data_IF_940240002036
#
_entry.id   IF_940240002036
#
_cell.length_a   1.000
_cell.length_b   1.000
_cell.length_c   1.000
_cell.angle_alpha   90.00
_cell.angle_beta   90.00
_cell.angle_gamma   90.00
#
_symmetry.space_group_name_H-M   'P 1'
#
loop_
_entity.id
_entity.type
_entity.pdbx_description
1 polymer ?
#
# COMPACT_ATOMS: atom_id res chain seq x y z
N UNK A 1 -12.68 -28.52 2.23
CA UNK A 1 -12.79 -27.63 0.76
C UNK A 1 -12.89 -26.46 1.72
N UNK A 2 -12.20 -25.34 1.65
CA UNK A 2 -12.70 -24.49 1.99
C UNK A 2 -12.36 -23.46 1.18
N UNK A 3 -13.32 -22.82 0.50
CA UNK A 3 -13.57 -22.18 -0.98
C UNK A 3 -12.83 -20.65 -0.58
N UNK A 4 -11.22 -20.43 -0.85
CA UNK A 4 -10.30 -19.32 -1.32
C UNK A 4 -11.80 -18.50 -2.21
N UNK A 5 -12.04 -17.34 -1.52
CA UNK A 5 -12.70 -16.39 -1.40
C UNK A 5 -11.13 -15.29 -2.20
N UNK A 6 -11.20 -15.01 -3.25
CA UNK A 6 -10.40 -14.21 -3.48
C UNK A 6 -11.30 -12.88 -4.49
N UNK A 7 -11.75 -12.25 -3.29
CA UNK A 7 -11.72 -10.34 -3.82
C UNK A 7 -11.50 -9.86 -5.01
N UNK A 8 -12.19 -10.25 -6.30
CA UNK A 8 -11.65 -9.25 -6.93
C UNK A 8 -11.95 -8.11 -7.10
N UNK A 9 -11.37 -7.06 -6.72
CA UNK A 9 -11.78 -5.30 -6.70
C UNK A 9 -11.96 -4.74 -7.78
N UNK A 10 -12.91 -4.32 -8.17
CA UNK A 10 -12.90 -3.40 -9.73
C UNK A 10 -12.74 -2.51 -9.10
N UNK A 11 -11.66 -1.59 -9.44
CA UNK A 11 -11.87 -0.61 -9.08
C UNK A 11 -11.96 1.06 -10.13
N UNK A 12 -13.53 1.69 -10.12
CA UNK A 12 -13.55 2.67 -10.83
C UNK A 12 -12.93 3.82 -10.30
N UNK A 13 -11.60 4.76 -11.23
CA UNK A 13 -11.41 5.95 -11.00
C UNK A 13 -11.86 6.98 -11.67
N UNK A 14 -12.76 7.44 -11.36
CA UNK A 14 -13.81 8.85 -12.11
C UNK A 14 -12.79 9.96 -12.26
N UNK A 15 -11.71 10.05 -12.94
CA UNK A 15 -11.55 11.88 -12.89
C UNK A 15 -12.38 12.36 -13.72
N UNK A 16 -12.87 13.22 -12.67
CA UNK A 16 -14.25 13.95 -13.53
C UNK A 16 -13.19 14.83 -13.63
N UNK A 17 -12.91 15.46 -14.76
CA UNK A 17 -12.41 16.33 -15.27
C UNK A 17 -13.65 16.86 -16.31
N UNK A 18 -14.36 17.98 -15.96
CA UNK A 18 -15.36 18.82 -16.22
C UNK A 18 -14.81 19.15 -17.67
N UNK A 19 -15.23 18.59 -18.62
CA UNK A 19 -14.89 19.25 -19.87
C UNK A 19 -14.01 18.64 -21.16
N UNK A 20 -13.78 17.14 -20.65
CA UNK A 20 -13.04 16.67 -22.03
C UNK A 20 -14.51 15.56 -22.46
N UNK A 21 -14.17 14.96 -23.59
CA UNK A 21 -14.60 13.79 -24.46
C UNK A 21 -14.75 12.65 -23.40
N UNK A 22 -15.62 11.81 -23.41
CA UNK A 22 -15.58 10.22 -22.64
C UNK A 22 -14.58 9.70 -23.90
N UNK A 23 -13.55 9.61 -23.62
CA UNK A 23 -12.33 8.69 -23.83
C UNK A 23 -13.01 7.02 -23.36
N UNK A 24 -13.05 6.06 -24.06
CA UNK A 24 -13.02 4.74 -23.41
C UNK A 24 -12.50 4.59 -22.79
N UNK A 25 -12.58 4.31 -21.43
CA UNK A 25 -12.29 3.76 -20.25
C UNK A 25 -12.06 2.59 -20.35
N UNK A 26 -11.10 1.88 -20.41
CA UNK A 26 -10.95 0.53 -20.15
C UNK A 26 -10.67 -0.09 -19.27
N UNK A 27 -11.70 -1.15 -18.85
CA UNK A 27 -11.57 -1.51 -17.38
C UNK A 27 -10.38 -2.18 -16.82
N UNK A 28 -9.99 -1.62 -15.55
CA UNK A 28 -8.87 -2.61 -15.30
C UNK A 28 -9.32 -3.24 -14.34
N UNK A 29 -8.68 -4.41 -14.65
CA UNK A 29 -8.35 -5.75 -13.67
C UNK A 29 -7.60 -5.76 -12.45
N UNK A 30 -8.05 -5.49 -11.17
CA UNK A 30 -7.17 -5.85 -10.55
C UNK A 30 -7.10 -7.01 -9.19
N UNK A 31 -6.09 -7.06 -8.39
CA UNK A 31 -6.35 -8.26 -7.26
C UNK A 31 -6.44 -7.75 -5.92
N UNK A 32 -6.98 -7.82 -4.66
CA UNK A 32 -6.57 -7.70 -3.73
C UNK A 32 -6.43 -8.64 -2.59
N UNK A 33 -4.48 -8.36 -2.32
CA UNK A 33 -3.96 -9.85 -1.58
C UNK A 33 -4.21 -9.53 -0.30
N UNK A 34 -4.70 -10.16 0.62
CA UNK A 34 -4.90 -10.13 1.67
C UNK A 34 -5.21 -11.53 1.91
N UNK A 35 -3.60 -11.92 1.95
CA UNK A 35 -4.00 -13.63 1.89
C UNK A 35 -4.02 -14.01 2.80
N UNK A 36 -5.16 -15.44 3.19
CA UNK A 36 -5.88 -15.87 4.01
C UNK A 36 -4.72 -17.53 4.07
N UNK A 37 -3.49 -17.35 4.85
CA UNK A 37 -3.04 -18.69 4.94
C UNK A 37 -3.35 -20.13 6.31
N UNK A 38 -3.34 -21.13 5.73
CA UNK A 38 -3.83 -21.66 7.20
C UNK A 38 -2.55 -21.68 8.12
N UNK A 39 -3.17 -21.58 9.31
CA UNK A 39 -1.89 -21.31 10.61
C UNK A 39 -1.27 -22.38 10.49
N UNK A 40 -1.35 -23.80 10.46
CA UNK A 40 -0.41 -24.94 10.12
C UNK A 40 0.40 -24.65 8.57
N UNK A 41 0.54 -23.85 7.81
CA UNK A 41 1.24 -24.09 6.39
C UNK A 41 2.32 -23.28 7.03
N UNK A 42 3.50 -23.71 6.45
CA UNK A 42 4.81 -23.21 6.22
C UNK A 42 4.86 -21.55 6.06
N UNK A 43 5.30 -20.78 6.40
CA UNK A 43 5.13 -19.20 6.01
C UNK A 43 5.85 -18.95 4.82
N UNK A 44 7.18 -19.85 4.86
CA UNK A 44 8.26 -19.08 3.74
C UNK A 44 7.32 -19.80 2.80
N UNK A 45 6.72 -21.31 2.48
CA UNK A 45 5.89 -21.62 1.18
C UNK A 45 4.74 -20.51 0.39
N UNK A 46 3.76 -19.98 2.03
CA UNK A 46 3.04 -19.41 1.68
C UNK A 46 3.45 -17.91 1.35
N UNK A 47 4.56 -17.75 1.59
CA UNK A 47 4.96 -16.14 0.45
C UNK A 47 5.40 -16.46 -0.73
N UNK A 48 6.22 -17.51 -0.82
CA UNK A 48 6.56 -18.15 -2.19
C UNK A 48 5.35 -17.72 -3.22
N UNK A 49 4.31 -18.62 -2.84
CA UNK A 49 3.17 -18.47 -3.54
C UNK A 49 2.61 -17.71 -3.62
N UNK A 50 2.45 -16.71 -2.99
CA UNK A 50 2.22 -15.43 -3.29
C UNK A 50 2.91 -14.65 -4.13
N UNK A 51 3.95 -14.62 -4.04
CA UNK A 51 4.69 -14.15 -5.11
C UNK A 51 4.58 -14.66 -6.89
N UNK A 52 4.63 -16.00 -6.32
CA UNK A 52 4.02 -16.61 -7.63
C UNK A 52 2.95 -16.62 -8.41
N UNK A 53 1.35 -16.07 -7.77
CA UNK A 53 0.40 -15.73 -8.06
C UNK A 53 0.64 -14.32 -8.55
N UNK A 54 1.21 -13.30 -8.13
CA UNK A 54 1.29 -11.66 -8.63
C UNK A 54 2.14 -12.12 -10.30
N UNK A 55 3.24 -12.79 -10.24
CA UNK A 55 3.79 -13.24 -11.60
C UNK A 55 2.94 -13.73 -12.19
N UNK A 56 1.82 -14.61 -11.75
CA UNK A 56 0.98 -15.08 -12.83
C UNK A 56 0.17 -13.89 -13.30
N UNK A 57 -0.50 -13.43 -12.21
CA UNK A 57 -1.19 -12.21 -12.94
C UNK A 57 -0.50 -11.37 -13.80
N UNK A 58 1.22 -10.92 -13.66
CA UNK A 58 1.66 -10.13 -14.47
C UNK A 58 1.62 -10.97 -16.27
N UNK A 59 1.84 -12.24 -15.97
CA UNK A 59 1.76 -12.96 -17.47
C UNK A 59 0.48 -12.58 -17.82
N UNK A 60 -0.56 -12.62 -17.12
CA UNK A 60 -2.08 -12.68 -17.66
C UNK A 60 -2.75 -11.15 -18.44
N UNK A 61 -1.81 -9.94 -17.89
CA UNK A 61 -2.27 -9.14 -18.49
C UNK A 61 -2.80 -8.10 -17.06
N UNK A 62 -2.93 -9.04 -15.70
CA UNK A 62 -3.90 -8.02 -14.92
C UNK A 62 -3.32 -6.69 -14.46
N UNK A 63 -4.07 -5.25 -14.16
CA UNK A 63 -3.10 -4.26 -14.48
C UNK A 63 -3.01 -4.23 -12.61
N UNK A 64 -3.77 -4.65 -11.63
CA UNK A 64 -3.16 -4.42 -10.47
C UNK A 64 -3.15 -5.16 -9.56
N UNK A 65 -2.55 -4.77 -8.81
CA UNK A 65 -2.49 -5.84 -7.02
C UNK A 65 -2.57 -5.26 -6.21
N UNK A 66 -3.10 -5.26 -4.88
CA UNK A 66 -2.93 -4.60 -3.79
C UNK A 66 -2.46 -5.17 -2.59
N UNK A 67 -1.96 -4.90 -1.97
CA UNK A 67 -0.88 -5.79 -0.77
C UNK A 67 -1.61 -5.51 0.79
N UNK A 68 -2.44 -6.12 1.43
CA UNK A 68 -2.09 -5.99 2.64
C UNK A 68 -1.11 -5.80 3.98
N UNK A 69 -1.79 -5.27 4.74
CA UNK A 69 -0.47 -5.22 5.97
C UNK A 69 -1.13 -5.70 6.86
N UNK A 70 -0.63 -6.73 7.55
CA UNK A 70 -1.39 -7.11 8.90
C UNK A 70 -0.14 -7.34 9.96
N UNK A 71 0.09 -8.08 11.07
CA UNK A 71 0.45 -8.18 12.67
C UNK A 71 0.10 -9.05 13.38
N UNK A 72 -1.11 -9.76 13.34
CA UNK A 72 -1.72 -10.20 14.27
C UNK A 72 -2.84 -11.29 13.47
N UNK A 73 -2.95 -12.37 14.38
CA UNK A 73 -3.79 -13.63 13.95
C UNK A 73 -3.45 -14.60 12.76
N UNK A 74 -2.43 -14.53 12.67
CA UNK A 74 -1.18 -15.24 12.00
C UNK A 74 -1.58 -16.19 10.88
N UNK A 75 -2.64 -15.85 10.24
CA UNK A 75 -2.98 -16.20 8.78
C UNK A 75 -2.78 -15.67 7.75
N UNK A 76 -2.54 -13.98 8.17
CA UNK A 76 -2.18 -12.78 6.62
C UNK A 76 -0.66 -12.20 7.67
N UNK A 77 0.13 -12.65 6.95
CA UNK A 77 1.68 -12.79 7.18
C UNK A 77 2.40 -11.89 6.55
N UNK A 78 2.12 -10.77 5.64
CA UNK A 78 2.26 -9.97 5.14
C UNK A 78 2.68 -8.66 6.30
N UNK A 79 3.61 -8.59 6.87
CA UNK A 79 3.82 -7.37 7.75
C UNK A 79 4.17 -6.04 7.06
N UNK A 80 4.85 -6.33 5.84
CA UNK A 80 5.69 -4.64 5.47
C UNK A 80 5.09 -5.26 3.92
N UNK A 81 4.23 -4.75 3.16
CA UNK A 81 3.54 -4.53 2.20
C UNK A 81 4.60 -3.81 1.10
N UNK A 82 5.55 -2.94 1.58
CA UNK A 82 6.68 -2.11 0.66
C UNK A 82 7.82 -3.18 1.00
N UNK A 83 8.39 -4.01 1.58
CA UNK A 83 9.20 -5.17 1.77
C UNK A 83 8.57 -6.32 0.67
N UNK A 84 7.35 -6.96 0.30
CA UNK A 84 6.94 -7.60 -0.36
C UNK A 84 6.93 -7.02 -1.89
N UNK A 85 6.25 -6.02 -1.95
CA UNK A 85 6.16 -4.95 -3.28
C UNK A 85 8.11 -4.79 -3.68
N UNK A 86 8.57 -4.80 -3.47
CA UNK A 86 10.16 -4.63 -4.04
C UNK A 86 10.38 -5.51 -4.56
N UNK A 87 10.86 -7.03 -3.44
CA UNK A 87 10.74 -8.58 -4.19
C UNK A 87 9.93 -8.75 -5.21
N UNK A 88 8.37 -8.22 -5.29
CA UNK A 88 7.56 -8.47 -6.62
C UNK A 88 7.83 -7.62 -7.53
N UNK A 89 8.03 -6.90 -7.30
CA UNK A 89 8.71 -5.79 -8.57
C UNK A 89 9.87 -6.55 -9.48
N UNK A 90 10.92 -6.59 -9.08
CA UNK A 90 11.80 -8.10 -9.51
C UNK A 90 11.64 -9.03 -10.34
N UNK A 91 10.04 -9.55 -9.94
CA UNK A 91 9.97 -10.72 -10.62
C UNK A 91 8.71 -10.90 -11.35
N UNK A 92 8.03 -9.18 -11.64
CA UNK A 92 7.22 -8.63 -12.85
C UNK A 92 7.62 -7.70 -13.66
N UNK A 93 6.77 -7.40 -14.78
CA UNK A 93 7.44 -6.26 -15.48
C UNK A 93 6.44 -5.51 -15.74
N UNK A 94 5.05 -5.63 -16.17
CA UNK A 94 3.64 -4.71 -16.44
C UNK A 94 3.07 -4.43 -15.32
N UNK A 95 2.66 -5.11 -14.61
CA UNK A 95 1.45 -4.96 -13.03
C UNK A 95 1.95 -3.66 -12.26
N UNK A 96 0.85 -3.13 -12.36
CA UNK A 96 1.13 -2.02 -10.95
C UNK A 96 0.81 -2.72 -9.41
N UNK A 97 1.58 -2.17 -8.34
CA UNK A 97 1.38 -2.73 -7.11
C UNK A 97 1.18 -1.78 -6.00
N UNK A 98 0.49 -1.80 -5.15
CA UNK A 98 -0.31 -1.20 -4.56
C UNK A 98 0.24 -1.79 -3.08
N UNK A 99 0.46 -0.75 -1.81
CA UNK A 99 -0.39 -1.19 -0.92
C UNK A 99 -1.90 -0.97 -0.33
N UNK A 100 -2.31 -2.25 0.41
CA UNK A 100 -4.04 -2.02 0.11
C UNK A 100 -4.02 -2.63 1.70
N UNK A 101 -3.49 -1.84 2.48
CA UNK A 101 -3.23 -0.53 3.27
C UNK A 101 -1.08 -0.58 3.36
N UNK A 102 -1.49 0.73 3.54
CA UNK A 102 0.02 0.91 4.30
C UNK A 102 -1.27 1.22 5.82
N UNK A 103 -1.08 0.93 7.26
CA UNK A 103 -2.05 1.31 8.27
C UNK A 103 -1.34 2.53 8.99
N UNK A 104 -1.30 4.45 8.32
CA UNK A 104 -0.68 5.19 8.38
C UNK A 104 -0.53 4.90 10.48
N UNK A 105 -1.73 5.07 11.10
CA UNK A 105 -1.14 5.09 12.50
C UNK A 105 -0.26 4.64 13.20
N UNK A 106 0.48 3.57 12.42
CA UNK A 106 1.21 2.73 13.02
C UNK A 106 2.83 2.97 12.37
N UNK A 107 2.72 3.94 11.62
CA UNK A 107 4.15 3.95 10.81
C UNK A 107 4.25 5.92 11.00
N UNK A 108 5.86 6.12 11.05
CA UNK A 108 5.93 7.74 10.95
C UNK A 108 5.94 7.71 9.86
N UNK A 109 5.05 8.89 9.67
CA UNK A 109 4.51 9.64 8.17
C UNK A 109 5.46 9.79 7.36
N UNK A 110 6.64 10.49 7.54
CA UNK A 110 8.07 10.62 6.89
C UNK A 110 8.26 9.93 6.20
N UNK A 111 8.64 8.37 7.33
CA UNK A 111 9.34 7.09 6.66
C UNK A 111 8.52 6.74 5.80
N UNK A 112 7.24 6.53 6.04
CA UNK A 112 6.15 5.52 5.28
C UNK A 112 6.15 6.44 3.46
N UNK A 113 6.63 7.80 3.42
CA UNK A 113 6.33 8.20 2.29
C UNK A 113 7.79 8.48 1.53
N UNK A 114 9.22 8.11 2.54
CA UNK A 114 10.39 7.90 2.02
C UNK A 114 10.58 6.62 1.50
N UNK A 115 9.60 5.51 2.03
CA UNK A 115 10.05 4.44 1.44
C UNK A 115 9.21 4.07 0.19
N UNK A 116 8.10 5.03 0.01
CA UNK A 116 7.19 4.93 -1.15
C UNK A 116 7.90 5.25 -2.24
N UNK A 117 8.34 6.69 -2.34
CA UNK A 117 9.02 7.21 -2.76
C UNK A 117 10.27 6.47 -3.64
N UNK A 118 10.70 5.87 -2.57
CA UNK A 118 12.00 4.85 -2.92
C UNK A 118 11.47 3.59 -4.01
N UNK A 119 10.58 3.11 -3.71
CA UNK A 119 9.75 1.99 -4.50
C UNK A 119 9.11 2.32 -5.49
N UNK A 120 8.49 3.36 -5.60
CA UNK A 120 8.30 4.72 -7.17
C UNK A 120 9.71 4.49 -7.89
N UNK A 121 11.15 4.70 -7.83
CA UNK A 121 12.14 4.76 -8.33
C UNK A 121 12.45 2.93 -8.82
N UNK A 122 12.33 1.92 -7.97
CA UNK A 122 12.46 1.21 -7.80
C UNK A 122 11.68 -0.08 -9.27
N UNK A 123 10.50 0.43 -9.24
CA UNK A 123 9.34 -0.12 -9.89
C UNK A 123 8.95 1.14 -11.45
N UNK A 124 9.85 2.37 -11.32
CA UNK A 124 9.35 2.83 -12.60
C UNK A 124 8.13 3.15 -12.93
N UNK A 125 7.28 3.77 -12.04
CA UNK A 125 6.07 3.79 -11.94
C UNK A 125 5.00 3.43 -12.20
N UNK A 126 5.39 2.07 -11.48
CA UNK A 126 4.39 0.88 -10.86
C UNK A 126 4.14 0.69 -9.84
N UNK A 127 4.46 1.57 -8.74
CA UNK A 127 3.66 1.51 -7.51
C UNK A 127 2.61 2.61 -7.04
N UNK A 128 2.12 2.02 -5.88
CA UNK A 128 0.91 2.66 -5.55
C UNK A 128 1.06 2.66 -4.46
N UNK A 129 0.07 4.16 -3.64
CA UNK A 129 0.06 4.48 -2.13
C UNK A 129 -1.47 4.52 -1.63
N UNK A 130 -1.69 3.13 -1.14
CA UNK A 130 -3.16 3.23 -0.84
C UNK A 130 -2.60 2.90 1.37
N UNK A 131 -3.47 3.83 1.46
CA UNK A 131 -3.09 4.35 3.27
C UNK A 131 -4.46 4.20 3.90
N UNK A 132 -4.18 3.28 5.06
CA UNK A 132 -5.61 3.03 5.87
C UNK A 132 -5.31 3.17 7.04
N UNK A 133 -6.50 3.44 8.11
CA UNK A 133 -6.68 3.30 9.46
C UNK A 133 -5.63 1.90 10.20
N UNK A 134 -5.91 0.95 9.57
CA UNK A 134 -5.52 0.06 10.04
C UNK A 134 -6.88 -0.76 10.83
N UNK A 135 -7.24 -2.46 10.58
CA UNK A 135 -8.78 -2.37 10.68
C UNK A 135 -8.59 -3.97 11.80
N UNK A 136 -7.88 -4.36 12.13
CA UNK A 136 -7.66 -5.37 13.03
C UNK A 136 -7.23 -4.82 14.54
N UNK A 137 -8.05 -4.69 15.29
CA UNK A 137 -7.88 -4.70 16.81
C UNK A 137 -6.86 -4.76 17.36
N UNK A 138 -6.11 -6.10 17.16
CA UNK A 138 -5.51 -7.03 17.75
C UNK A 138 -4.16 -6.27 17.24
N UNK A 139 -3.69 -5.88 16.04
CA UNK A 139 -3.03 -5.19 15.82
C UNK A 139 -2.22 -3.75 16.18
N UNK A 140 -3.45 -3.11 16.23
CA UNK A 140 -3.22 -1.84 17.33
C UNK A 140 -2.97 -2.19 18.71
N UNK A 141 -3.45 -3.23 19.55
CA UNK A 141 -3.18 -3.93 20.64
C UNK A 141 -1.92 -4.21 21.32
N UNK A 142 -1.02 -4.98 19.68
CA UNK A 142 0.23 -5.49 20.09
C UNK A 142 1.25 -4.09 19.97
N UNK A 143 0.93 -3.00 19.38
CA UNK A 143 1.65 -1.62 18.95
C UNK A 143 1.44 -0.79 20.43
N UNK A 144 0.24 -1.01 21.56
CA UNK A 144 0.05 -0.42 22.39
C UNK A 144 -0.98 0.72 21.99
N UNK A 145 -1.23 0.24 20.77
CA UNK A 145 -1.82 2.19 20.28
C UNK A 145 -3.51 1.78 20.50
N UNK A 146 -4.34 2.35 21.68
CA UNK A 146 -5.62 2.81 21.25
C UNK A 146 -6.35 3.05 19.93
N UNK A 147 -7.60 2.07 19.42
CA UNK A 147 -7.73 1.69 18.44
C UNK A 147 -8.95 3.21 18.63
N UNK A 148 -9.23 3.71 19.41
CA UNK A 148 -9.92 5.22 19.35
C UNK A 148 -9.56 6.39 18.82
N UNK A 149 -7.79 5.97 18.76
CA UNK A 149 -7.09 7.21 18.56
C UNK A 149 -6.46 7.48 16.88
N UNK A 150 -6.92 5.94 16.25
CA UNK A 150 -6.19 5.29 14.81
C UNK A 150 -6.97 6.87 13.62
N UNK A 151 -8.29 7.21 14.06
CA UNK A 151 -8.61 8.15 12.98
C UNK A 151 -7.82 9.33 12.78
N UNK A 152 -8.03 10.08 14.10
CA UNK A 152 -7.31 10.95 14.69
C UNK A 152 -5.15 11.27 13.86
N UNK A 153 -5.14 9.98 14.49
CA UNK A 153 -3.84 9.69 13.65
C UNK A 153 -3.83 9.55 12.64
N UNK A 154 -4.00 8.92 12.00
CA UNK A 154 -4.42 9.04 9.93
C UNK A 154 -4.20 10.33 9.47
N UNK A 155 -5.54 11.12 10.63
CA UNK A 155 -5.42 12.93 9.93
C UNK A 155 -4.27 13.55 9.69
N UNK A 156 -3.77 13.38 11.18
CA UNK A 156 -2.74 13.78 11.52
C UNK A 156 -1.12 13.47 10.39
N UNK A 157 -0.95 12.36 10.12
CA UNK A 157 -0.26 11.82 9.35
C UNK A 157 -0.40 12.34 7.70
N UNK A 158 -1.55 12.29 7.62
CA UNK A 158 -2.39 12.37 6.05
C UNK A 158 -1.54 14.52 5.97
N UNK A 159 -1.83 15.11 6.89
CA UNK A 159 -1.26 16.38 6.92
C UNK A 159 0.09 16.40 6.71
N UNK A 160 0.60 15.44 6.68
CA UNK A 160 2.09 15.16 6.28
C UNK A 160 2.39 14.30 5.53
N UNK A 161 2.20 13.23 4.74
CA UNK A 161 1.96 12.77 3.92
C UNK A 161 1.89 13.34 2.46
N UNK A 162 0.75 13.96 2.38
CA UNK A 162 -0.02 14.43 1.19
C UNK A 162 1.30 16.09 0.78
N UNK A 163 1.24 16.75 1.50
CA UNK A 163 2.48 17.96 1.37
C UNK A 163 3.78 17.36 0.93
N UNK A 164 4.46 16.46 1.62
CA UNK A 164 5.42 15.58 1.52
C UNK A 164 5.92 15.00 -0.01
N UNK A 165 4.71 14.45 -0.59
CA UNK A 165 4.30 14.25 -1.40
C UNK A 165 4.23 14.64 -3.12
N UNK A 166 4.38 16.09 -2.32
CA UNK A 166 4.21 17.30 -3.38
C UNK A 166 5.71 18.01 -3.22
N UNK A 167 6.46 17.77 -2.75
CA UNK A 167 8.18 17.85 -2.83
C UNK A 167 7.94 19.21 -1.79
N UNK A 168 6.71 19.39 -1.09
CA UNK A 168 7.18 20.67 0.16
C UNK A 168 7.57 20.41 1.63
N UNK A 169 8.37 21.48 1.90
CA UNK A 169 8.89 21.01 3.53
C UNK A 169 7.76 20.93 4.45
N UNK A 170 7.62 20.75 5.16
CA UNK A 170 6.89 20.20 6.46
C UNK A 170 7.20 20.44 7.62
N UNK A 171 6.82 21.13 8.77
CA UNK A 171 7.48 20.58 10.36
C UNK A 171 6.24 20.85 11.21
N UNK A 172 6.02 19.63 11.52
CA UNK A 172 4.03 19.07 12.32
C UNK A 172 4.82 18.58 13.75
N UNK A 173 4.34 18.81 14.37
CA UNK A 173 4.12 18.17 15.88
C UNK A 173 2.85 17.94 16.63
N UNK A 174 2.80 16.18 16.82
CA UNK A 174 1.45 15.92 17.25
C UNK A 174 1.93 14.79 18.76
N UNK A 175 1.22 14.58 19.47
CA UNK A 175 1.36 13.40 20.52
C UNK A 175 2.32 12.07 20.30
N UNK A 176 2.18 11.88 18.75
CA UNK A 176 3.14 10.68 18.85
C UNK A 176 4.17 10.49 17.81
N UNK A 177 4.03 11.59 16.84
CA UNK A 177 5.16 11.53 16.12
C UNK A 177 5.61 13.37 15.83
N UNK A 178 6.57 13.56 15.72
CA UNK A 178 7.66 15.04 15.26
C UNK A 178 8.17 15.11 14.28
N UNK A 179 7.36 16.10 12.93
CA UNK A 179 8.55 16.35 11.78
C UNK A 179 9.09 17.67 11.70
N UNK A 180 10.48 17.61 11.31
CA UNK A 180 11.34 19.31 11.52
C UNK A 180 11.80 19.50 10.12
N UNK A 181 11.16 20.41 9.38
CA UNK A 181 11.53 21.18 8.03
C UNK A 181 11.70 19.81 7.49
N UNK A 182 11.14 18.79 7.25
CA UNK A 182 10.97 17.57 6.73
C UNK A 182 10.82 17.64 5.27
N UNK A 183 11.79 17.29 4.36
CA UNK A 183 11.53 17.16 2.62
C UNK A 183 11.99 15.59 2.61
N UNK A 184 11.46 15.20 1.57
CA UNK A 184 12.29 13.76 1.40
C UNK A 184 13.00 14.35 -0.09
N UNK A 185 14.20 13.24 -0.04
CA UNK A 185 15.28 13.78 -0.76
C UNK A 185 15.44 13.41 -2.49
N UNK A 186 14.42 12.46 -2.16
CA UNK A 186 14.18 12.29 -3.80
C UNK A 186 12.83 12.77 -4.43
N UNK A 187 12.75 12.99 -5.41
CA UNK A 187 11.19 13.28 -6.19
C UNK A 187 10.87 12.23 -6.29
N UNK A 188 9.43 11.91 -6.95
CA UNK A 188 9.00 11.07 -7.00
C UNK A 188 9.45 10.51 -8.87
N UNK A 189 9.48 9.69 -9.20
CA UNK A 189 9.02 8.93 -10.44
C UNK A 189 7.98 9.36 -10.86
N UNK A 190 7.28 8.96 -10.70
CA UNK A 190 5.75 9.35 -10.91
C UNK A 190 5.32 10.50 -11.42
N UNK A 191 4.55 11.44 -12.19
CA UNK A 191 4.52 12.74 -12.16
C UNK A 191 3.17 12.39 -12.16
N UNK A 192 2.57 13.87 -11.42
CA UNK A 192 2.86 14.74 -10.62
C UNK A 192 3.35 13.95 -9.58
N UNK A 193 3.00 13.01 -8.89
CA UNK A 193 3.77 12.27 -7.60
C UNK A 193 2.82 10.95 -7.84
N UNK A 194 3.49 9.86 -7.10
CA UNK A 194 2.77 8.41 -7.11
C UNK A 194 1.37 8.96 -6.42
N UNK A 195 0.42 7.87 -7.36
CA UNK A 195 -0.95 7.75 -7.00
C UNK A 195 -1.43 6.82 -5.69
#
# INVERSE_FOLDING_TARGET
SCSMFSLIAVSYFTKINRGQEMKNEQLRFGIFLAPFHALNENPTNALDRDFELIEHLDRLGYDEAWIGEHHSGGFEIIASPEVFMAAAFERTKNIRIGTGVVSLPYHHPFMAVDRMIQLDHQSKDRAMFGVGLGALVGDAFRMGIDPSTQRDRMNEALDVVLPLLRGEIVSKKTDWFEVREAQIQLPCYTQPHIE
#
